data_IF_249615246107
#
_entry.id   IF_249615246107
#
_cell.length_a   1.000
_cell.length_b   1.000
_cell.length_c   1.000
_cell.angle_alpha   90.00
_cell.angle_beta   90.00
_cell.angle_gamma   90.00
#
_symmetry.space_group_name_H-M   'P 1'
#
loop_
_entity.id
_entity.type
_entity.pdbx_description
1 polymer ?
#
# COMPACT_ATOMS: atom_id res chain seq x y z
N UNK A 1 -5.41 -15.83 8.57
CA UNK A 1 -4.79 -16.46 7.59
C UNK A 1 -4.73 -15.48 6.48
N UNK A 2 -3.66 -15.32 6.28
CA UNK A 2 -3.06 -13.96 5.27
C UNK A 2 -2.76 -14.98 4.32
N UNK A 3 -3.44 -15.03 3.26
CA UNK A 3 -3.04 -15.38 2.22
C UNK A 3 -2.05 -14.52 1.13
N UNK A 4 -1.07 -14.81 0.41
CA UNK A 4 -0.13 -14.12 -0.15
C UNK A 4 -0.43 -14.96 -1.83
N UNK A 5 -0.22 -14.48 -2.59
CA UNK A 5 -0.51 -14.26 -3.72
C UNK A 5 0.87 -14.47 -4.85
N UNK A 6 1.28 -15.15 -5.46
CA UNK A 6 2.65 -15.23 -6.36
C UNK A 6 2.40 -15.65 -7.88
N UNK A 7 3.02 -14.42 -8.48
CA UNK A 7 3.18 -15.17 -10.24
C UNK A 7 4.55 -15.00 -10.54
N UNK A 8 4.52 -15.56 -11.85
CA UNK A 8 6.33 -15.44 -12.37
C UNK A 8 6.17 -14.65 -13.82
N UNK A 9 7.23 -13.78 -13.77
CA UNK A 9 7.09 -12.92 -15.21
C UNK A 9 8.68 -12.80 -15.32
N UNK A 10 8.50 -12.00 -16.58
CA UNK A 10 9.87 -11.71 -16.74
C UNK A 10 10.63 -10.43 -15.73
N UNK A 11 9.98 -10.35 -14.76
CA UNK A 11 10.74 -9.76 -13.76
C UNK A 11 11.10 -10.35 -12.41
N UNK A 12 10.59 -11.39 -12.59
CA UNK A 12 10.83 -12.25 -11.18
C UNK A 12 9.48 -12.90 -10.70
N UNK A 13 9.56 -13.58 -9.56
CA UNK A 13 8.37 -13.89 -8.75
C UNK A 13 7.61 -12.42 -8.20
N UNK A 14 6.64 -12.41 -8.75
CA UNK A 14 6.18 -11.12 -8.16
C UNK A 14 4.84 -11.96 -6.69
N UNK A 15 5.21 -11.24 -5.82
CA UNK A 15 4.56 -11.84 -4.57
C UNK A 15 3.64 -10.34 -3.63
N UNK A 16 2.46 -10.83 -3.46
CA UNK A 16 1.27 -10.03 -2.60
C UNK A 16 1.49 -10.11 -1.16
N UNK A 17 1.99 -8.95 -0.31
CA UNK A 17 1.48 -9.24 1.42
C UNK A 17 1.50 -8.39 1.79
N UNK A 18 0.23 -8.75 2.68
CA UNK A 18 -0.47 -7.58 3.61
C UNK A 18 0.31 -6.78 4.21
N UNK A 19 0.36 -5.62 4.20
CA UNK A 19 1.15 -4.24 4.22
C UNK A 19 0.61 -4.52 5.95
N UNK A 20 1.72 -4.12 6.74
CA UNK A 20 1.30 -3.91 7.93
C UNK A 20 2.04 -2.41 8.43
N UNK A 21 0.99 -1.54 8.87
CA UNK A 21 1.00 0.09 9.49
C UNK A 21 2.40 -0.21 10.37
N UNK A 22 2.22 -0.83 11.52
CA UNK A 22 3.09 -1.20 12.22
C UNK A 22 4.88 -1.33 12.04
N UNK A 23 5.20 -2.24 11.07
CA UNK A 23 6.54 -2.65 10.89
C UNK A 23 6.58 -2.06 9.35
N UNK A 24 5.78 -1.63 8.57
CA UNK A 24 6.40 -1.26 7.39
C UNK A 24 5.92 -0.07 6.74
N UNK A 25 6.15 1.14 7.78
CA UNK A 25 5.39 2.18 7.49
C UNK A 25 6.78 3.41 7.22
N UNK A 26 7.97 2.68 7.96
CA UNK A 26 9.24 3.23 7.62
C UNK A 26 9.85 3.01 6.74
N UNK A 27 9.41 1.76 5.99
CA UNK A 27 9.88 1.16 4.66
C UNK A 27 8.80 2.48 3.28
N UNK A 28 8.02 2.38 3.70
CA UNK A 28 6.77 3.28 2.80
C UNK A 28 7.13 4.75 2.59
N UNK A 29 7.49 5.43 3.89
CA UNK A 29 7.50 7.09 4.12
C UNK A 29 8.52 7.52 3.29
N UNK A 30 9.53 7.13 2.66
CA UNK A 30 10.71 7.49 2.01
C UNK A 30 10.33 7.42 0.31
N UNK A 31 9.25 6.34 0.00
CA UNK A 31 8.55 6.29 -0.85
C UNK A 31 7.93 7.20 -1.47
N UNK A 32 7.01 7.40 -0.49
CA UNK A 32 5.50 8.69 -0.81
C UNK A 32 5.94 9.28 -0.59
N UNK A 33 7.33 10.14 -0.14
CA UNK A 33 7.86 11.79 0.02
C UNK A 33 8.61 12.04 -1.34
N UNK A 34 8.64 11.08 -2.50
CA UNK A 34 8.79 11.28 -3.18
C UNK A 34 8.59 12.30 -4.53
N UNK A 35 9.25 13.20 -5.08
CA UNK A 35 8.49 14.06 -6.46
C UNK A 35 7.44 13.76 -7.09
N UNK A 36 7.89 12.10 -7.36
CA UNK A 36 7.01 11.48 -8.55
C UNK A 36 5.89 11.18 -7.60
N UNK A 37 5.54 10.54 -6.81
CA UNK A 37 4.46 10.06 -5.63
C UNK A 37 3.32 11.21 -5.06
N UNK A 38 3.78 12.64 -5.96
CA UNK A 38 2.77 13.60 -5.20
C UNK A 38 1.36 13.69 -5.50
N UNK A 39 0.75 12.58 -6.06
CA UNK A 39 -0.45 12.36 -6.05
C UNK A 39 -1.03 11.41 -4.64
N UNK A 40 -0.18 10.83 -4.13
CA UNK A 40 -0.37 10.00 -2.96
C UNK A 40 -0.77 11.09 -1.90
N UNK A 41 -0.45 12.38 -2.13
CA UNK A 41 -0.56 13.19 -1.00
C UNK A 41 0.11 13.23 0.54
N UNK A 42 1.05 12.72 0.49
CA UNK A 42 2.25 12.39 1.47
C UNK A 42 3.50 12.98 1.16
N UNK A 43 3.65 13.81 0.60
CA UNK A 43 4.89 14.11 0.28
C UNK A 43 5.76 14.68 1.53
N UNK A 44 4.93 15.50 2.30
CA UNK A 44 5.55 16.00 3.41
C UNK A 44 5.36 15.91 5.12
N UNK A 45 4.72 14.11 4.77
CA UNK A 45 4.71 13.59 6.25
C UNK A 45 5.65 12.97 6.53
N UNK A 46 5.58 12.82 7.81
CA UNK A 46 6.39 12.01 8.70
C UNK A 46 6.04 10.73 8.88
N UNK A 47 6.85 9.96 9.65
CA UNK A 47 6.36 8.54 9.22
C UNK A 47 5.72 8.12 10.15
N UNK A 48 4.97 8.86 11.49
CA UNK A 48 4.00 8.94 12.65
C UNK A 48 2.85 9.07 11.43
N UNK A 49 2.87 10.37 10.44
CA UNK A 49 1.91 10.24 10.03
C UNK A 49 1.59 9.46 8.77
N UNK A 50 2.44 8.81 8.05
CA UNK A 50 2.46 8.02 7.22
C UNK A 50 1.37 6.44 7.59
N UNK A 51 2.45 6.25 9.22
CA UNK A 51 1.26 5.19 9.63
C UNK A 51 0.01 4.83 10.61
N UNK A 52 -0.15 6.42 10.98
CA UNK A 52 -1.67 7.19 11.10
C UNK A 52 -2.43 6.66 9.90
N UNK A 53 -2.22 7.31 8.94
CA UNK A 53 -3.06 6.93 7.86
C UNK A 53 -3.39 5.74 7.41
N UNK A 54 -2.23 5.13 6.95
CA UNK A 54 -2.14 3.50 7.06
C UNK A 54 -3.28 2.71 7.47
N UNK A 55 -3.51 3.08 9.20
CA UNK A 55 -3.82 2.95 10.05
C UNK A 55 -5.44 2.96 10.28
N UNK A 56 -5.93 4.55 9.33
CA UNK A 56 -7.06 5.10 9.56
C UNK A 56 -8.11 4.47 7.97
N UNK A 57 -6.90 3.83 7.11
CA UNK A 57 -6.93 3.55 5.53
C UNK A 57 -7.85 2.28 5.71
N UNK A 58 -6.85 0.78 6.45
CA UNK A 58 -7.27 -0.13 7.14
C UNK A 58 -8.39 -0.51 7.32
N UNK A 59 -8.72 0.46 8.65
CA UNK A 59 -9.56 0.42 9.49
C UNK A 59 -11.52 0.67 8.63
N UNK A 60 -10.84 1.21 7.40
CA UNK A 60 -12.46 1.24 6.78
C UNK A 60 -12.90 -0.26 6.28
N UNK A 61 -14.03 -0.51 5.96
CA UNK A 61 -14.63 -1.81 5.58
C UNK A 61 -13.97 -1.67 4.26
N UNK A 62 -13.45 -3.20 3.77
CA UNK A 62 -13.26 -3.88 2.56
C UNK A 62 -11.88 -2.63 1.19
N UNK A 63 -11.03 -2.08 2.31
CA UNK A 63 -9.80 -1.90 1.91
C UNK A 63 -8.78 -2.74 2.66
N UNK A 64 -7.83 -2.89 1.35
CA UNK A 64 -6.85 -3.66 1.92
C UNK A 64 -5.83 -3.02 1.11
N UNK A 65 -4.31 -2.86 1.95
CA UNK A 65 -3.42 -2.55 1.46
C UNK A 65 -2.16 -3.61 1.19
N UNK A 66 -1.60 -3.60 0.40
CA UNK A 66 -0.39 -4.39 0.03
C UNK A 66 1.07 -4.16 -0.26
N UNK A 67 1.81 -4.53 -0.01
CA UNK A 67 3.41 -4.70 -0.71
C UNK A 67 3.26 -5.60 -1.72
N UNK A 68 3.74 -5.17 -3.14
CA UNK A 68 4.35 -6.18 -3.90
C UNK A 68 5.64 -6.00 -3.92
N UNK A 69 6.38 -6.89 -3.92
CA UNK A 69 7.63 -7.83 -3.58
C UNK A 69 8.02 -9.05 -5.31
N UNK A 70 8.86 -8.55 -5.33
CA UNK A 70 9.63 -9.08 -6.97
C UNK A 70 10.94 -9.60 -5.84
N UNK A 71 10.95 -10.76 -6.82
CA UNK A 71 11.78 -12.24 -5.63
C UNK A 71 12.14 -12.00 -4.23
N UNK A 72 11.00 -11.59 -3.71
CA UNK A 72 10.85 -11.22 -1.96
C UNK A 72 11.00 -10.15 -1.11
N UNK A 73 11.95 -9.03 -2.71
CA UNK A 73 11.78 -7.61 -2.09
C UNK A 73 10.74 -6.91 -2.49
N UNK A 74 10.64 -5.75 -1.31
CA UNK A 74 9.25 -4.68 -1.93
C UNK A 74 10.07 -3.79 -2.59
N UNK A 75 9.16 -3.96 -4.13
CA UNK A 75 9.11 -2.63 -4.98
C UNK A 75 8.45 -1.85 -5.18
N UNK A 76 6.49 -2.04 -4.67
CA UNK A 76 6.15 -1.53 -4.63
C UNK A 76 4.46 -1.61 -4.00
N UNK A 77 3.70 -0.69 -3.74
CA UNK A 77 2.60 -0.54 -2.76
C UNK A 77 1.64 -0.57 -3.71
N UNK A 78 0.60 -1.62 -3.48
CA UNK A 78 -0.54 -1.34 -3.86
C UNK A 78 -1.66 -0.93 -2.74
N UNK A 79 -3.27 -0.23 -3.10
CA UNK A 79 -4.25 0.08 -2.06
C UNK A 79 -5.58 -0.54 -2.90
N UNK A 80 -6.58 -1.67 -2.85
CA UNK A 80 -7.44 -2.22 -2.88
C UNK A 80 -8.75 -1.53 -1.99
N UNK A 81 -9.59 -0.90 -2.81
CA UNK A 81 -10.99 -0.58 -2.19
C UNK A 81 -12.21 -1.05 -2.87
N UNK A 82 -13.17 -1.06 -2.55
CA UNK A 82 -14.64 -1.93 -3.40
C UNK A 82 -15.44 -0.66 -3.22
N UNK A 83 -15.47 -0.35 -4.86
CA UNK A 83 -15.68 1.23 -5.12
C UNK A 83 -17.50 1.37 -4.84
N UNK A 84 -18.48 0.84 -4.17
CA UNK A 84 -19.37 0.99 -4.04
C UNK A 84 -19.78 1.29 -2.90
N UNK A 85 -18.39 1.93 -1.48
CA UNK A 85 -18.42 2.60 -0.99
C UNK A 85 -17.89 3.49 -1.20
N UNK A 86 -16.88 4.15 -2.25
CA UNK A 86 -16.53 5.19 -2.59
C UNK A 86 -17.50 6.69 -3.25
N UNK A 87 -16.92 7.74 -3.01
CA UNK A 87 -17.65 8.66 -3.94
C UNK A 87 -17.85 8.80 -5.15
N UNK A 88 -16.48 7.77 -5.71
CA UNK A 88 -16.48 7.81 -7.40
C UNK A 88 -18.26 6.78 -7.43
N UNK A 89 -18.21 5.91 -7.08
CA UNK A 89 -19.63 5.50 -7.16
C UNK A 89 -20.67 6.05 -7.71
N UNK A 90 -20.66 7.02 -7.28
CA UNK A 90 -22.36 8.15 -7.34
C UNK A 90 -22.09 8.91 -8.35
N UNK A 91 -21.69 8.58 -9.45
CA UNK A 91 -21.50 9.60 -10.69
C UNK A 91 -22.54 8.61 -11.61
#
# INVERSE_FOLDING_TARGET
MTESFHFATGLGTITFAPFNPDTDHLLIQPWVSQAYAAYWGMQNQTAAEVQANYRALLDKPKVGVFLGLIDGTPKFLIERYAVETDPIAAC
#
